data_IF_595896302689
#
_entry.id   IF_595896302689
#
_cell.length_a   1.000
_cell.length_b   1.000
_cell.length_c   1.000
_cell.angle_alpha   90.00
_cell.angle_beta   90.00
_cell.angle_gamma   90.00
#
_symmetry.space_group_name_H-M   'P 1'
#
loop_
_entity.id
_entity.type
_entity.pdbx_description
1 polymer ?
#
# COMPACT_ATOMS: atom_id res chain seq x y z
N UNK A 1 -5.24 8.82 7.72
CA UNK A 1 -4.00 8.74 6.93
C UNK A 1 -4.07 8.78 5.63
N UNK A 2 -4.19 10.62 4.83
CA UNK A 2 -4.14 10.55 3.67
C UNK A 2 -3.00 10.99 2.70
N UNK A 3 -2.23 9.77 2.49
CA UNK A 3 -0.55 9.71 2.26
C UNK A 3 -0.94 9.37 0.64
N UNK A 4 -0.07 10.32 -0.30
CA UNK A 4 -0.30 10.26 -1.57
C UNK A 4 1.18 9.86 -1.69
N UNK A 5 0.92 8.01 -2.43
CA UNK A 5 2.00 7.97 -2.52
C UNK A 5 2.76 8.05 -3.79
N UNK A 6 2.62 9.00 -4.61
CA UNK A 6 3.46 9.20 -6.16
C UNK A 6 5.02 8.29 -6.20
N UNK A 7 5.14 7.60 -7.22
CA UNK A 7 6.64 6.86 -7.90
C UNK A 7 7.40 8.47 -7.61
N UNK A 8 8.30 9.06 -7.16
CA UNK A 8 9.21 9.64 -7.15
C UNK A 8 10.01 9.80 -8.20
N UNK A 9 10.88 8.49 -8.34
CA UNK A 9 11.48 8.01 -9.58
C UNK A 9 11.58 6.48 -9.78
N UNK A 10 12.21 6.68 -11.26
CA UNK A 10 12.12 5.10 -11.29
C UNK A 10 13.60 4.87 -12.06
N UNK A 11 13.93 4.11 -12.05
CA UNK A 11 15.41 3.72 -13.16
C UNK A 11 15.22 3.65 -14.47
N UNK A 12 15.91 4.14 -15.38
CA UNK A 12 15.50 4.07 -16.60
C UNK A 12 15.64 2.77 -17.23
N UNK A 13 14.23 1.91 -17.71
CA UNK A 13 14.28 0.47 -17.76
C UNK A 13 14.90 0.13 -19.50
N UNK A 14 15.17 1.14 -20.09
CA UNK A 14 15.01 1.02 -21.84
C UNK A 14 16.46 0.28 -21.70
N UNK A 15 17.70 0.24 -21.11
CA UNK A 15 18.53 0.13 -21.44
C UNK A 15 19.01 -1.13 -20.45
N UNK A 16 18.29 -2.09 -19.43
CA UNK A 16 18.41 -2.89 -18.12
C UNK A 16 17.94 -4.60 -18.71
N UNK A 17 18.36 -5.38 -18.81
CA UNK A 17 17.35 -6.81 -18.80
C UNK A 17 16.81 -6.54 -17.91
N UNK A 18 15.83 -7.55 -17.74
CA UNK A 18 13.85 -7.96 -16.98
C UNK A 18 14.19 -7.63 -15.72
N UNK A 19 15.32 -7.55 -14.92
CA UNK A 19 15.29 -7.80 -13.64
C UNK A 19 15.65 -6.52 -12.88
N UNK A 20 16.06 -5.40 -13.41
CA UNK A 20 16.72 -4.43 -13.37
C UNK A 20 16.03 -2.80 -12.73
N UNK A 21 14.65 -3.07 -13.33
CA UNK A 21 13.69 -2.02 -13.16
C UNK A 21 13.10 -1.85 -11.76
N UNK A 22 13.92 -0.58 -11.18
CA UNK A 22 13.35 -0.43 -9.18
C UNK A 22 12.61 0.84 -9.48
N UNK A 23 11.47 0.97 -8.74
CA UNK A 23 11.00 2.38 -8.76
C UNK A 23 10.56 2.42 -7.41
N UNK A 24 11.68 4.20 -7.01
CA UNK A 24 11.33 4.39 -5.44
C UNK A 24 10.39 5.56 -5.55
N UNK A 25 9.44 5.49 -4.19
CA UNK A 25 8.69 6.06 -3.55
C UNK A 25 9.26 6.83 -2.30
N UNK A 26 8.73 8.24 -1.69
CA UNK A 26 8.96 8.74 -0.71
C UNK A 26 8.31 8.04 0.36
N UNK A 27 7.87 7.36 1.06
CA UNK A 27 6.84 7.06 2.33
C UNK A 27 7.18 8.04 3.26
N UNK A 28 6.68 8.09 4.35
CA UNK A 28 6.01 9.37 5.28
C UNK A 28 5.69 8.09 6.81
N UNK A 29 6.36 8.66 7.94
CA UNK A 29 5.35 7.87 9.41
C UNK A 29 5.53 9.56 10.36
N UNK A 30 3.75 10.00 9.58
CA UNK A 30 3.76 11.39 10.93
C UNK A 30 3.63 11.05 12.49
N UNK A 31 3.56 9.76 12.97
CA UNK A 31 3.67 9.44 14.27
C UNK A 31 4.86 10.02 14.46
N UNK A 32 5.79 10.32 13.84
CA UNK A 32 7.55 9.80 14.27
C UNK A 32 7.36 11.17 13.54
N UNK A 33 7.04 12.13 13.00
CA UNK A 33 7.59 12.70 12.28
C UNK A 33 8.89 12.85 10.97
N UNK A 34 8.98 11.55 10.51
CA UNK A 34 9.96 11.16 10.13
C UNK A 34 9.34 10.77 8.08
N UNK A 35 10.39 10.63 7.27
CA UNK A 35 10.03 9.97 6.26
C UNK A 35 11.49 9.60 5.68
N UNK A 36 11.34 8.31 4.75
CA UNK A 36 12.39 8.14 4.26
C UNK A 36 12.06 8.33 2.57
N UNK A 37 13.35 8.70 2.08
CA UNK A 37 13.68 8.62 0.62
C UNK A 37 14.27 7.53 0.14
N UNK A 38 13.91 6.51 -0.92
CA UNK A 38 14.14 5.36 -1.37
C UNK A 38 13.36 4.23 -0.84
N UNK A 39 11.72 4.27 -0.44
CA UNK A 39 11.08 3.36 -0.20
C UNK A 39 11.36 2.35 -1.74
N UNK A 40 11.30 1.10 -2.11
CA UNK A 40 11.49 0.21 -2.67
C UNK A 40 10.22 0.04 -3.13
N UNK A 41 9.34 0.07 -4.64
CA UNK A 41 8.29 -0.06 -4.81
C UNK A 41 8.55 -1.73 -5.27
N UNK A 42 7.65 -2.14 -4.66
CA UNK A 42 8.00 -4.07 -5.02
C UNK A 42 6.32 -4.47 -5.39
N UNK A 43 6.10 -5.97 -5.64
CA UNK A 43 4.63 -6.88 -5.56
C UNK A 43 4.87 -8.18 -5.29
N UNK A 44 4.01 -8.35 -4.91
CA UNK A 44 3.84 -9.53 -3.89
C UNK A 44 2.19 -9.73 -3.99
N UNK A 45 1.81 -11.05 -3.36
CA UNK A 45 0.16 -11.46 -3.37
C UNK A 45 -0.02 -10.69 -2.02
N UNK A 46 -1.42 -10.26 -2.05
CA UNK A 46 -2.59 -9.51 -1.21
C UNK A 46 -3.65 -10.38 -1.33
N UNK A 47 -3.34 -11.21 0.20
CA UNK A 47 -4.76 -12.08 0.49
C UNK A 47 -5.96 -11.14 1.12
N UNK A 48 -7.43 -10.80 0.77
CA UNK A 48 -8.39 -10.09 1.24
C UNK A 48 -9.70 -11.17 1.40
N UNK A 49 -10.52 -10.73 2.58
CA UNK A 49 -11.44 -11.70 2.35
C UNK A 49 -12.62 -10.71 1.68
N UNK A 50 -13.35 -11.16 0.66
CA UNK A 50 -14.39 -10.72 -0.04
C UNK A 50 -15.39 -10.77 0.53
N UNK A 51 -16.65 -9.44 -0.15
CA UNK A 51 -18.07 -9.60 0.95
C UNK A 51 -18.80 -9.18 0.15
N UNK A 52 -20.22 -9.74 0.67
CA UNK A 52 -21.78 -9.17 0.05
C UNK A 52 -22.18 -8.09 0.23
N UNK A 53 -21.18 -7.26 1.33
CA UNK A 53 -22.17 -6.04 2.25
C UNK A 53 -22.37 -6.57 3.42
N UNK A 54 -23.13 -8.29 3.53
CA UNK A 54 -23.50 -8.29 4.79
C UNK A 54 -22.73 -9.40 5.68
N UNK A 55 -21.84 -10.19 5.09
CA UNK A 55 -21.08 -11.01 5.74
C UNK A 55 -19.35 -11.60 4.82
N UNK A 56 -18.26 -11.57 5.54
CA UNK A 56 -17.29 -11.91 4.83
C UNK A 56 -17.58 -13.72 3.60
N UNK A 57 -17.05 -12.95 2.73
CA UNK A 57 -17.08 -14.57 1.67
C UNK A 57 -16.29 -15.37 1.48
N UNK A 58 -15.50 -15.10 0.51
CA UNK A 58 -14.58 -15.87 -0.02
C UNK A 58 -13.29 -15.06 0.37
N UNK A 59 -12.14 -15.41 0.33
CA UNK A 59 -10.53 -15.07 0.25
C UNK A 59 -10.03 -14.92 -0.99
N UNK A 60 -9.89 -13.86 -1.62
CA UNK A 60 -9.20 -13.66 -3.21
C UNK A 60 -8.13 -12.66 -3.01
N UNK A 61 -6.89 -13.74 -4.24
CA UNK A 61 -5.48 -13.34 -3.84
C UNK A 61 -5.39 -11.83 -5.11
N UNK A 62 -4.95 -11.30 -4.75
CA UNK A 62 -4.51 -10.21 -6.08
C UNK A 62 -2.55 -10.60 -5.97
N UNK A 63 -2.01 -10.99 -7.08
CA UNK A 63 -1.09 -11.58 -7.22
C UNK A 63 0.34 -10.38 -7.67
N UNK A 64 0.17 -9.59 -8.06
CA UNK A 64 0.42 -8.32 -8.00
C UNK A 64 0.05 -7.03 -7.56
N UNK A 65 -0.05 -6.58 -6.61
CA UNK A 65 -0.68 -5.87 -5.41
C UNK A 65 0.84 -5.19 -5.10
N UNK A 66 0.63 -3.62 -5.80
CA UNK A 66 1.89 -2.70 -5.57
C UNK A 66 1.97 -2.31 -4.24
N UNK A 67 2.92 -2.12 -3.44
CA UNK A 67 3.50 -1.50 -2.65
C UNK A 67 4.71 -1.29 -1.99
N UNK A 68 5.28 -0.53 -0.85
CA UNK A 68 6.46 0.13 -0.41
C UNK A 68 7.30 -0.80 0.41
N UNK A 69 8.31 -1.47 0.42
CA UNK A 69 9.08 -1.79 1.11
C UNK A 69 10.02 -0.85 1.75
N UNK A 70 10.27 -0.47 2.90
CA UNK A 70 10.29 0.41 4.01
C UNK A 70 11.74 -0.10 5.08
N UNK A 71 12.57 0.60 5.38
CA UNK A 71 13.52 0.50 7.08
C UNK A 71 12.12 0.67 7.86
N UNK A 72 12.85 -0.87 9.32
CA UNK A 72 11.84 -0.78 10.12
C UNK A 72 11.79 0.48 10.64
N UNK A 73 12.75 1.02 10.67
CA UNK A 73 12.85 2.55 11.61
C UNK A 73 11.36 3.41 11.40
N UNK A 74 10.93 3.21 9.98
CA UNK A 74 9.82 3.97 10.06
C UNK A 74 8.34 3.39 10.18
N UNK A 75 8.53 2.06 10.83
CA UNK A 75 7.24 1.84 11.85
C UNK A 75 7.13 1.74 13.20
N UNK A 76 8.28 2.92 13.91
CA UNK A 76 8.06 3.70 15.23
C UNK A 76 7.16 4.28 15.47
N UNK A 77 6.53 4.10 16.59
CA UNK A 77 5.30 4.64 17.29
C UNK A 77 3.88 3.92 16.65
N UNK A 78 4.18 2.85 15.72
CA UNK A 78 2.73 2.20 15.63
C UNK A 78 2.59 1.61 16.78
N UNK A 79 0.98 0.86 16.46
CA UNK A 79 0.49 -0.39 17.44
C UNK A 79 1.48 -1.09 17.45
N UNK A 80 1.99 -1.83 19.05
CA UNK A 80 2.20 -3.36 18.95
C UNK A 80 2.36 -4.06 17.78
N UNK A 81 3.45 -4.76 17.16
CA UNK A 81 3.30 -5.67 16.44
C UNK A 81 3.41 -5.60 14.73
N UNK A 82 3.03 -4.28 14.67
CA UNK A 82 2.59 -3.80 13.17
C UNK A 82 3.96 -3.13 12.50
N UNK A 83 3.64 -3.79 11.59
CA UNK A 83 5.05 -3.62 10.75
C UNK A 83 5.17 -2.70 9.48
N UNK A 84 3.78 -1.87 8.64
CA UNK A 84 3.51 -0.98 8.55
C UNK A 84 2.52 -0.16 8.23
N UNK A 85 1.70 0.35 7.39
CA UNK A 85 1.00 1.09 6.90
C UNK A 85 0.30 1.03 5.81
N UNK A 86 -1.31 0.69 5.97
CA UNK A 86 -2.07 0.82 4.49
C UNK A 86 -2.47 2.34 3.79
N UNK A 87 -2.54 2.82 3.05
CA UNK A 87 -2.45 3.85 2.40
C UNK A 87 -3.82 3.93 2.01
N UNK A 88 -4.60 4.45 2.40
CA UNK A 88 -5.83 4.64 2.00
C UNK A 88 -6.53 6.30 1.20
N UNK A 89 -5.36 7.20 0.82
CA UNK A 89 -5.19 8.21 -0.18
C UNK A 89 -5.84 8.01 -1.61
N UNK A 90 -5.62 9.17 -2.04
CA UNK A 90 -6.56 8.71 -3.49
C UNK A 90 -5.03 8.86 -4.86
N UNK A 91 -4.18 7.98 -4.13
CA UNK A 91 -3.16 7.91 -5.20
C UNK A 91 -3.42 6.44 -6.06
N UNK A 92 -2.91 6.26 -7.60
CA UNK A 92 -3.16 5.38 -7.89
C UNK A 92 -2.59 3.82 -7.24
N UNK A 93 -1.76 4.30 -6.30
CA UNK A 93 -1.44 2.83 -5.85
C UNK A 93 -1.60 2.46 -4.50
N UNK A 94 -2.65 3.58 -3.93
CA UNK A 94 -3.33 3.58 -2.68
C UNK A 94 -3.98 1.91 -2.38
N UNK A 95 -4.11 1.56 -1.70
CA UNK A 95 -5.37 0.09 -1.39
C UNK A 95 -6.70 0.70 -2.04
N UNK A 96 -7.60 1.36 -1.80
CA UNK A 96 -8.88 1.63 -2.38
C UNK A 96 -8.78 1.51 -3.99
N UNK A 97 -7.55 2.30 -4.61
CA UNK A 97 -7.75 2.47 -5.95
C UNK A 97 -6.68 1.22 -6.25
N UNK A 98 -6.48 -0.30 -6.27
CA UNK A 98 -5.74 -1.16 -6.68
C UNK A 98 -6.60 -1.89 -6.30
N UNK A 99 -7.65 -2.26 -5.26
CA UNK A 99 -8.50 -2.73 -5.37
C UNK A 99 -9.76 -2.54 -6.61
N UNK A 100 -9.98 -1.44 -6.79
CA UNK A 100 -11.22 -0.66 -7.64
C UNK A 100 -10.69 -1.37 -8.88
N UNK A 101 -9.55 -1.28 -9.22
CA UNK A 101 -8.83 -1.65 -10.35
C UNK A 101 -9.18 -2.60 -10.99
N UNK A 102 -8.38 -3.49 -9.79
CA UNK A 102 -8.50 -4.99 -9.73
C UNK A 102 -9.44 -5.79 -9.99
N UNK A 103 -10.58 -5.29 -9.40
CA UNK A 103 -11.92 -5.93 -9.10
C UNK A 103 -13.11 -4.85 -10.01
N UNK A 104 -12.31 -4.06 -11.11
CA UNK A 104 -13.48 -3.24 -11.55
C UNK A 104 -14.43 -2.62 -10.76
N UNK A 105 -14.12 -2.19 -9.50
CA UNK A 105 -15.17 -2.11 -8.52
C UNK A 105 -15.37 -0.24 -9.06
N UNK A 106 -16.76 1.13 -8.20
CA UNK A 106 -15.94 1.77 -8.13
C UNK A 106 -15.17 2.25 -7.51
N UNK A 107 -14.07 3.43 -7.19
CA UNK A 107 -12.99 4.01 -6.15
C UNK A 107 -13.74 3.96 -5.13
N UNK A 108 -14.54 3.97 -4.36
CA UNK A 108 -15.23 3.89 -2.99
C UNK A 108 -14.61 3.19 -1.93
N UNK A 109 -14.76 3.63 -0.66
CA UNK A 109 -14.10 2.57 0.58
C UNK A 109 -15.39 3.32 1.96
N UNK A 110 -15.58 2.17 2.65
CA UNK A 110 -16.10 2.47 3.41
C UNK A 110 -15.43 1.97 5.05
N UNK A 111 -15.23 2.67 6.19
CA UNK A 111 -14.59 2.28 7.09
C UNK A 111 -15.76 2.30 8.37
N UNK A 112 -15.57 1.48 9.58
CA UNK A 112 -16.06 1.53 10.59
C UNK A 112 -14.99 1.72 11.60
N UNK A 113 -14.83 2.19 12.50
CA UNK A 113 -13.84 2.84 13.75
C UNK A 113 -14.59 2.05 14.93
N UNK A 114 -14.27 0.72 15.86
CA UNK A 114 -14.78 0.39 16.84
C UNK A 114 -13.27 1.21 17.66
N UNK A 115 -14.01 1.92 18.88
CA UNK A 115 -13.21 2.31 20.00
C UNK A 115 -12.94 1.63 20.85
N UNK A 116 -12.52 0.90 21.26
CA UNK A 116 -12.24 -0.36 22.71
C UNK A 116 -11.60 0.98 23.82
N UNK A 117 -12.25 1.05 24.93
CA UNK A 117 -11.63 1.94 26.11
C UNK A 117 -11.25 0.84 27.08
#
# INVERSE_FOLDING_TARGET
>A
MLNRQVSHACADCSRMPKTGCICYNIPDNPAIDTFYAGGVVSEDVLSIQSTNGLNSSQLVNIPRFIFSCVPSFLAAGLANGVKGTAGLGGSLIALPSQLARVFQLSKKICYLLEVLY
#
